data_IF_055943218362
#
_entry.id   IF_055943218362
#
_cell.length_a   1.000
_cell.length_b   1.000
_cell.length_c   1.000
_cell.angle_alpha   90.00
_cell.angle_beta   90.00
_cell.angle_gamma   90.00
#
_symmetry.space_group_name_H-M   'P 1'
#
loop_
_entity.id
_entity.type
_entity.pdbx_description
1 polymer ?
#
# COMPACT_ATOMS: atom_id res chain seq x y z
N UNK A 1 15.04 30.31 -15.27
CA UNK A 1 13.96 29.71 -15.72
C UNK A 1 13.36 28.59 -14.49
N UNK A 2 11.40 29.26 -15.02
CA UNK A 2 10.84 28.84 -13.65
C UNK A 2 10.88 27.23 -13.34
N UNK A 3 11.01 26.33 -11.98
CA UNK A 3 11.24 25.31 -11.95
C UNK A 3 9.85 24.40 -12.12
N UNK A 4 9.71 23.22 -12.97
CA UNK A 4 8.50 22.62 -13.12
C UNK A 4 7.82 22.74 -11.98
N UNK A 5 6.30 23.01 -12.31
CA UNK A 5 5.31 23.11 -11.55
C UNK A 5 4.70 21.80 -11.29
N UNK A 6 4.43 21.67 -9.73
CA UNK A 6 3.80 19.79 -9.53
C UNK A 6 2.90 20.59 -8.67
N UNK A 7 1.39 19.90 -9.13
CA UNK A 7 0.54 19.70 -8.24
C UNK A 7 0.64 18.58 -7.55
N UNK A 8 0.55 18.97 -6.09
CA UNK A 8 0.31 18.13 -5.08
C UNK A 8 -1.22 17.26 -4.78
N UNK A 9 -1.68 16.32 -4.80
CA UNK A 9 -3.65 15.80 -4.71
C UNK A 9 -3.01 15.55 -3.45
N UNK A 10 -4.03 15.75 -2.60
CA UNK A 10 -4.22 15.42 -1.28
C UNK A 10 -5.15 15.48 -0.30
N UNK A 11 -5.75 14.84 0.18
CA UNK A 11 -7.24 15.02 1.03
C UNK A 11 -7.64 13.63 0.53
N UNK A 12 -8.81 14.25 -0.21
CA UNK A 12 -9.94 13.31 -1.42
C UNK A 12 -10.84 12.36 0.40
N UNK A 13 -11.56 12.05 -0.39
CA UNK A 13 -13.11 11.50 0.33
C UNK A 13 -12.97 10.13 1.22
N UNK A 14 -11.67 9.42 1.01
CA UNK A 14 -11.41 8.27 1.54
C UNK A 14 -11.46 8.62 3.26
N UNK A 15 -11.43 7.18 3.68
CA UNK A 15 -11.19 7.17 5.26
C UNK A 15 -9.78 7.81 5.84
N UNK A 16 -9.03 7.48 4.49
CA UNK A 16 -7.26 7.59 5.15
C UNK A 16 -7.00 9.23 4.56
N UNK A 17 -8.44 9.90 4.31
CA UNK A 17 -8.38 11.44 4.05
C UNK A 17 -7.05 12.00 5.23
N UNK A 18 -7.18 11.76 6.39
CA UNK A 18 -6.15 12.36 7.44
C UNK A 18 -4.47 12.40 7.15
N UNK A 19 -4.84 11.01 6.88
CA UNK A 19 -3.13 10.22 6.27
C UNK A 19 -2.30 11.17 5.05
N UNK A 20 -3.37 11.48 4.02
CA UNK A 20 -3.58 11.85 3.03
C UNK A 20 -2.97 13.55 3.21
N UNK A 21 -3.81 14.58 4.14
CA UNK A 21 -3.11 15.25 3.94
C UNK A 21 -2.06 15.54 4.65
N UNK A 22 -1.58 14.56 5.46
CA UNK A 22 0.02 14.53 6.20
C UNK A 22 0.75 14.24 5.36
N UNK A 23 0.33 13.42 4.69
CA UNK A 23 1.98 12.77 3.34
C UNK A 23 1.56 14.20 2.15
N UNK A 24 0.67 14.53 1.92
CA UNK A 24 1.17 15.57 0.65
C UNK A 24 1.41 16.90 1.25
N UNK A 25 1.21 17.24 2.82
CA UNK A 25 2.34 18.56 3.51
C UNK A 25 3.12 18.17 3.26
N UNK A 26 3.96 16.95 4.12
CA UNK A 26 5.49 16.77 3.85
C UNK A 26 5.70 16.89 2.21
N UNK A 27 5.00 16.07 1.23
CA UNK A 27 5.42 16.06 0.29
C UNK A 27 5.99 17.22 -0.58
N UNK A 28 4.57 18.28 -0.14
CA UNK A 28 4.53 19.68 -1.00
C UNK A 28 5.88 20.57 -0.67
N UNK A 29 6.02 20.19 1.15
CA UNK A 29 7.17 21.60 1.80
C UNK A 29 8.71 20.78 1.22
N UNK A 30 8.71 19.94 1.43
CA UNK A 30 9.91 18.77 0.49
C UNK A 30 9.94 19.28 -0.86
N UNK A 31 9.26 19.31 -1.53
CA UNK A 31 9.61 19.66 -2.96
C UNK A 31 9.72 20.94 -3.63
N UNK A 32 8.80 21.89 -2.80
CA UNK A 32 9.48 23.35 -2.63
C UNK A 32 11.22 23.92 -2.22
N UNK A 33 11.41 22.62 -1.17
CA UNK A 33 12.79 22.83 -0.94
C UNK A 33 13.69 22.28 -2.05
N UNK A 34 13.26 21.37 -2.74
CA UNK A 34 14.17 21.18 -3.81
C UNK A 34 13.34 21.79 -5.13
N UNK A 35 13.20 22.97 -5.03
CA UNK A 35 13.15 24.62 -5.88
C UNK A 35 11.89 24.18 -6.54
N UNK A 36 11.00 23.11 -6.95
CA UNK A 36 9.88 23.42 -7.62
C UNK A 36 8.68 24.19 -6.97
N UNK A 37 8.02 24.53 -8.38
CA UNK A 37 6.71 25.25 -8.11
C UNK A 37 6.18 24.66 -7.37
N UNK A 38 5.24 24.71 -6.39
CA UNK A 38 4.54 23.61 -6.10
C UNK A 38 3.07 24.05 -5.85
N UNK A 39 1.55 23.91 -6.13
CA UNK A 39 0.36 23.84 -5.68
C UNK A 39 -0.16 22.91 -5.60
N UNK A 40 -0.61 22.77 -3.76
CA UNK A 40 -1.39 22.01 -2.68
C UNK A 40 -3.15 22.09 -3.56
N UNK A 41 -3.74 20.64 -3.90
CA UNK A 41 -4.65 20.56 -4.45
C UNK A 41 -5.71 19.64 -3.29
N UNK A 42 -6.22 20.30 -2.40
CA UNK A 42 -7.15 19.40 -1.60
C UNK A 42 -8.13 18.52 -2.50
N UNK A 43 -8.29 17.50 -3.10
CA UNK A 43 -9.25 16.98 -3.79
C UNK A 43 -10.61 17.19 -3.72
N UNK A 44 -11.48 17.23 -4.84
CA UNK A 44 -13.02 17.52 -4.59
C UNK A 44 -13.53 17.08 -6.21
N UNK A 45 -14.59 17.04 -5.77
CA UNK A 45 -15.37 16.27 -7.49
C UNK A 45 -15.35 17.26 -8.10
N UNK A 46 -14.65 18.32 -8.68
CA UNK A 46 -14.03 19.49 -9.20
C UNK A 46 -12.74 19.30 -9.68
N UNK A 47 -11.50 18.50 -9.53
CA UNK A 47 -10.98 17.94 -9.04
C UNK A 47 -10.27 17.93 -11.30
N UNK A 48 -10.89 17.86 -12.04
CA UNK A 48 -10.69 17.74 -13.25
C UNK A 48 -10.47 19.19 -14.23
N UNK A 49 -11.76 20.04 -13.43
CA UNK A 49 -11.66 21.52 -14.12
C UNK A 49 -10.74 22.54 -13.08
N UNK A 50 -10.45 21.81 -11.83
CA UNK A 50 -9.23 22.44 -11.16
C UNK A 50 -7.88 22.16 -11.81
N UNK A 51 -7.36 21.20 -12.63
CA UNK A 51 -6.16 20.61 -13.15
C UNK A 51 -6.39 20.91 -14.24
N UNK A 52 -7.52 21.15 -15.39
CA UNK A 52 -7.63 22.17 -16.61
C UNK A 52 -7.36 23.42 -16.07
N UNK A 53 -7.23 24.29 -15.49
CA UNK A 53 -7.31 25.76 -15.11
C UNK A 53 -5.69 25.77 -14.53
N UNK A 54 -5.11 24.84 -13.63
CA UNK A 54 -3.56 25.08 -13.15
C UNK A 54 -2.89 24.77 -13.97
N UNK A 55 -3.01 24.11 -14.99
CA UNK A 55 -2.29 23.27 -16.23
C UNK A 55 -0.69 23.17 -15.11
N UNK A 56 -0.56 21.97 -14.24
CA UNK A 56 0.55 21.80 -13.75
C UNK A 56 1.59 20.82 -14.97
N UNK A 57 2.80 20.99 -14.86
CA UNK A 57 3.74 20.02 -15.80
C UNK A 57 3.87 18.72 -15.38
N UNK A 58 3.36 18.17 -13.98
CA UNK A 58 3.33 16.54 -13.36
C UNK A 58 2.24 17.21 -12.15
N UNK A 59 1.63 15.79 -11.59
CA UNK A 59 0.81 15.89 -10.74
C UNK A 59 1.56 14.21 -10.03
N UNK A 60 1.84 14.99 -8.72
CA UNK A 60 2.08 14.19 -7.36
C UNK A 60 0.75 14.08 -6.91
N UNK A 61 1.05 12.17 -6.66
CA UNK A 61 -0.26 11.62 -6.12
C UNK A 61 -0.27 11.44 -4.43
N UNK A 62 -0.70 12.18 -3.62
CA UNK A 62 -0.41 11.97 -2.34
C UNK A 62 -1.14 11.52 -1.38
N UNK A 63 -2.40 11.27 -2.16
CA UNK A 63 -3.80 10.87 -1.57
C UNK A 63 -3.83 9.39 -1.10
N UNK A 64 -4.38 8.82 -0.45
CA UNK A 64 -4.50 7.39 0.14
C UNK A 64 -5.71 6.90 0.03
N UNK A 65 -5.95 5.99 -0.25
CA UNK A 65 -7.43 4.92 -0.22
C UNK A 65 -7.94 4.56 -1.37
N UNK A 66 -9.41 4.51 -1.21
CA UNK A 66 -10.28 4.33 -2.68
C UNK A 66 -10.08 6.25 -3.34
N UNK A 67 -10.58 5.87 -4.84
CA UNK A 67 -10.28 6.58 -5.31
C UNK A 67 -8.66 7.68 -5.95
N UNK A 68 -7.88 7.75 -4.79
CA UNK A 68 -6.40 7.93 -5.11
C UNK A 68 -5.49 7.11 -5.49
N UNK A 69 -5.68 6.11 -5.08
CA UNK A 69 -4.98 4.74 -5.29
C UNK A 69 -5.62 3.58 -6.04
N UNK A 70 -6.22 3.64 -6.35
CA UNK A 70 -7.58 2.71 -7.24
C UNK A 70 -7.27 2.71 -8.45
N UNK A 71 -6.78 3.63 -9.48
CA UNK A 71 -7.00 3.80 -10.79
C UNK A 71 -8.10 5.04 -11.05
N UNK A 72 -9.02 5.48 -10.26
CA UNK A 72 -9.65 6.66 -10.38
C UNK A 72 -9.19 7.64 -11.02
N UNK A 73 -8.47 8.34 -9.79
CA UNK A 73 -7.25 9.63 -10.22
C UNK A 73 -6.70 9.64 -11.59
N UNK A 74 -6.33 8.57 -11.44
CA UNK A 74 -4.69 8.11 -12.75
C UNK A 74 -5.62 8.30 -14.02
N UNK A 75 -7.07 7.61 -13.87
CA UNK A 75 -7.65 7.80 -15.25
C UNK A 75 -8.06 9.01 -15.69
N UNK A 76 -8.65 10.10 -14.54
CA UNK A 76 -8.48 11.81 -15.11
C UNK A 76 -7.34 11.87 -15.31
N UNK A 77 -5.79 11.73 -14.55
CA UNK A 77 -4.72 12.51 -15.26
C UNK A 77 -4.52 11.79 -16.57
N UNK A 78 -4.79 10.34 -17.00
CA UNK A 78 -4.41 10.31 -18.28
C UNK A 78 -5.18 10.44 -18.94
N UNK A 79 -6.52 11.11 -19.24
CA UNK A 79 -7.50 11.64 -20.21
C UNK A 79 -7.09 13.28 -19.90
N UNK A 80 -6.69 14.09 -18.74
CA UNK A 80 -5.89 14.77 -19.24
C UNK A 80 -4.61 15.04 -19.82
N UNK A 81 -3.80 14.32 -20.06
CA UNK A 81 -2.41 14.10 -20.55
C UNK A 81 -1.60 14.87 -19.13
N UNK A 82 -1.49 14.48 -18.19
CA UNK A 82 -1.34 15.36 -16.91
C UNK A 82 -0.11 14.03 -16.49
N UNK A 83 1.24 14.13 -16.66
CA UNK A 83 2.14 13.09 -16.02
C UNK A 83 2.08 12.83 -14.44
N UNK A 84 1.88 12.27 -13.58
CA UNK A 84 1.71 11.89 -12.62
C UNK A 84 2.80 10.67 -12.20
N UNK A 85 2.73 10.73 -10.78
CA UNK A 85 3.64 9.78 -9.67
C UNK A 85 2.98 8.34 -9.80
N UNK A 86 3.92 7.55 -9.43
CA UNK A 86 3.35 6.14 -8.91
C UNK A 86 2.67 5.34 -10.02
N UNK A 87 1.86 4.18 -10.06
CA UNK A 87 1.72 3.23 -11.06
C UNK A 87 0.30 3.41 -12.03
N UNK A 88 0.59 3.26 -13.28
CA UNK A 88 -0.63 3.33 -14.37
C UNK A 88 -2.32 2.73 -13.57
N UNK A 89 -3.02 3.10 -14.39
CA UNK A 89 -4.53 3.32 -13.98
C UNK A 89 -4.84 1.28 -13.91
N UNK A 90 -4.25 0.40 -14.60
CA UNK A 90 -4.65 -1.09 -14.09
C UNK A 90 -3.79 -1.71 -13.32
N UNK A 91 -2.37 -1.33 -13.14
CA UNK A 91 -1.91 -1.26 -11.48
C UNK A 91 -2.75 -0.81 -10.72
N UNK A 92 -2.56 0.63 -10.18
CA UNK A 92 -3.44 1.18 -9.12
C UNK A 92 -4.76 -0.12 -8.94
N UNK A 93 -6.02 -0.22 -9.92
CA UNK A 93 -6.90 -0.67 -10.00
C UNK A 93 -7.00 -2.58 -9.40
N UNK A 94 -5.69 -3.00 -10.00
CA UNK A 94 -5.57 -4.42 -9.35
C UNK A 94 -4.88 -4.46 -8.18
N UNK A 95 -3.76 -3.58 -7.75
CA UNK A 95 -3.27 -4.35 -6.95
C UNK A 95 -3.94 -3.52 -5.44
N UNK A 96 -5.39 -2.34 -5.77
CA UNK A 96 -6.11 -2.27 -4.76
C UNK A 96 -7.14 -3.54 -4.44
N UNK A 97 -7.78 -4.05 -5.71
CA UNK A 97 -7.90 -5.36 -5.35
C UNK A 97 -7.31 -6.87 -4.57
N UNK A 98 -7.22 -6.84 -3.54
CA UNK A 98 -6.95 -8.22 -2.91
C UNK A 98 -6.90 -9.51 -4.02
N UNK A 99 -8.05 -9.86 -4.06
CA UNK A 99 -8.16 -10.91 -4.78
C UNK A 99 -7.50 -11.33 -5.61
N UNK A 100 -7.72 -10.14 -6.62
CA UNK A 100 -7.03 -10.30 -8.17
C UNK A 100 -5.22 -10.14 -8.17
N UNK A 101 -5.37 -9.11 -7.24
CA UNK A 101 -3.64 -9.04 -7.16
C UNK A 101 -3.12 -10.10 -6.80
N UNK A 102 -3.67 -10.86 -5.76
CA UNK A 102 -2.91 -12.43 -5.18
C UNK A 102 -3.26 -13.39 -6.64
N UNK A 103 -4.41 -13.25 -7.28
CA UNK A 103 -4.78 -14.37 -8.63
C UNK A 103 -3.42 -14.16 -9.28
N UNK A 104 -2.82 -12.73 -9.68
CA UNK A 104 -1.99 -12.49 -10.78
C UNK A 104 -0.59 -12.75 -10.17
N UNK A 105 -0.50 -12.77 -8.69
CA UNK A 105 1.09 -12.67 -8.03
C UNK A 105 1.21 -14.33 -7.76
N UNK A 106 0.03 -15.07 -7.64
CA UNK A 106 0.20 -16.50 -7.54
C UNK A 106 0.66 -17.35 -9.24
N UNK A 107 0.09 -16.43 -10.03
CA UNK A 107 -0.04 -16.89 -11.82
C UNK A 107 1.40 -16.34 -11.92
N UNK A 108 2.43 -15.59 -11.53
CA UNK A 108 3.43 -15.67 -11.22
C UNK A 108 4.96 -15.82 -10.25
N UNK A 109 4.12 -17.14 -9.54
CA UNK A 109 5.00 -17.60 -9.02
C UNK A 109 5.16 -16.83 -7.30
N UNK A 110 4.96 -16.21 -7.05
CA UNK A 110 4.86 -15.38 -5.45
C UNK A 110 3.76 -16.24 -4.56
N UNK A 111 4.29 -16.91 -3.30
CA UNK A 111 3.42 -17.44 -3.03
C UNK A 111 2.28 -16.75 -2.10
N UNK A 112 1.22 -16.92 -2.27
CA UNK A 112 0.16 -16.20 -1.55
C UNK A 112 -0.71 -17.29 -0.36
N UNK A 113 -1.76 -16.92 0.48
CA UNK A 113 -2.27 -17.34 1.27
C UNK A 113 -3.32 -18.47 0.42
N UNK A 114 -3.99 -19.22 0.51
CA UNK A 114 -5.57 -19.58 -0.17
C UNK A 114 -6.58 -18.91 0.85
N UNK A 115 -7.30 -18.54 -0.12
CA UNK A 115 -7.96 -17.39 0.70
C UNK A 115 -9.55 -18.00 -0.48
N UNK A 116 -11.02 -17.75 0.17
CA UNK A 116 -12.20 -17.39 -0.31
C UNK A 116 -12.89 -15.84 -0.09
N UNK A 117 -13.38 -15.53 -1.79
CA UNK A 117 -14.00 -13.96 -1.68
C UNK A 117 -15.14 -14.83 -1.30
N UNK A 118 -16.26 -14.35 -0.53
CA UNK A 118 -17.61 -14.36 -0.16
C UNK A 118 -18.19 -13.24 0.32
N UNK A 119 -19.76 -13.15 -0.16
CA UNK A 119 -20.39 -12.24 0.71
C UNK A 119 -20.37 -12.29 2.11
N UNK A 120 -20.45 -11.39 2.93
CA UNK A 120 -20.27 -11.15 4.53
C UNK A 120 -20.99 -11.52 5.20
N UNK A 121 -22.50 -11.44 4.37
CA UNK A 121 -23.80 -12.04 5.50
C UNK A 121 -23.30 -13.49 5.16
N UNK A 122 -23.15 -14.45 4.50
CA UNK A 122 -23.14 -15.62 4.23
C UNK A 122 -22.03 -16.16 5.20
N UNK A 123 -21.15 -15.23 6.56
CA UNK A 123 -20.16 -15.33 7.21
C UNK A 123 -21.38 -15.96 8.42
N UNK A 124 -22.23 -16.48 8.27
CA UNK A 124 -22.81 -17.02 9.60
C UNK A 124 -23.10 -18.24 9.67
N UNK A 125 -23.43 -18.53 11.16
CA UNK A 125 -23.46 -19.97 11.48
C UNK A 125 -22.03 -20.60 11.85
N UNK A 126 -21.78 -20.60 11.05
CA UNK A 126 -20.40 -21.74 10.94
C UNK A 126 -19.39 -21.12 10.01
N UNK A 127 -17.95 -21.47 10.34
CA UNK A 127 -16.58 -21.11 10.20
C UNK A 127 -16.30 -21.12 8.21
N UNK A 128 -16.65 -19.77 7.69
CA UNK A 128 -15.80 -20.53 6.51
C UNK A 128 -14.29 -20.77 6.27
N UNK A 129 -13.73 -21.47 7.05
CA UNK A 129 -12.61 -22.06 7.25
C UNK A 129 -11.92 -22.12 8.62
N UNK A 130 -11.12 -23.70 8.46
CA UNK A 130 -10.63 -24.04 10.03
C UNK A 130 -9.94 -22.59 10.49
N UNK A 131 -10.77 -22.01 11.69
CA UNK A 131 -9.45 -20.96 12.14
C UNK A 131 -8.13 -21.34 12.76
N UNK A 132 -7.25 -20.78 12.84
CA UNK A 132 -7.13 -19.39 12.72
C UNK A 132 -7.51 -18.71 11.27
N UNK A 133 -8.02 -17.69 11.07
CA UNK A 133 -8.27 -16.98 9.92
C UNK A 133 -8.60 -15.48 10.26
N UNK A 134 -8.29 -14.68 8.70
CA UNK A 134 -8.82 -13.26 8.80
C UNK A 134 -9.31 -13.00 7.50
N UNK A 135 -10.52 -11.96 8.21
CA UNK A 135 -11.51 -11.67 7.24
C UNK A 135 -11.34 -10.05 7.14
N UNK A 136 -11.17 -10.06 5.91
CA UNK A 136 -10.93 -8.37 5.32
C UNK A 136 -11.75 -8.06 4.05
N UNK A 137 -11.79 -6.53 4.13
CA UNK A 137 -12.57 -6.45 2.83
C UNK A 137 -11.61 -6.50 1.47
N UNK A 138 -12.09 -6.79 0.48
CA UNK A 138 -11.08 -7.08 -0.91
C UNK A 138 -10.92 -5.51 -1.53
N UNK A 139 -11.21 -4.72 -1.01
CA UNK A 139 -10.42 -3.07 -1.71
C UNK A 139 -10.16 -2.03 -1.03
N UNK A 140 -9.78 -2.44 0.16
CA UNK A 140 -9.74 -1.21 1.52
C UNK A 140 -8.30 -0.87 2.05
N UNK A 141 -7.53 -0.13 2.31
CA UNK A 141 -6.25 0.21 2.93
C UNK A 141 -6.23 0.17 4.20
N UNK A 142 -4.74 0.41 4.61
CA UNK A 142 -4.32 0.70 6.01
C UNK A 142 -5.25 -0.08 7.17
N UNK A 143 -5.16 -1.75 7.09
CA UNK A 143 -6.16 -2.48 7.88
C UNK A 143 -7.34 -2.34 8.16
N UNK A 144 -8.22 -1.43 7.80
CA UNK A 144 -9.21 -1.20 7.96
C UNK A 144 -10.28 -2.37 7.39
N UNK A 145 -11.12 -2.61 8.78
CA UNK A 145 -11.93 -4.09 8.62
C UNK A 145 -11.48 -5.24 8.59
N UNK A 146 -10.09 -5.19 9.03
CA UNK A 146 -9.79 -6.82 9.21
C UNK A 146 -9.88 -7.30 10.43
N UNK A 147 -9.93 -8.45 10.31
CA UNK A 147 -10.95 -9.27 11.20
C UNK A 147 -9.89 -10.08 11.49
N UNK A 148 -9.41 -10.80 12.60
CA UNK A 148 -8.60 -11.69 13.11
C UNK A 148 -9.50 -13.22 13.91
N UNK A 149 -9.47 -14.32 13.63
CA UNK A 149 -10.46 -15.03 14.41
C UNK A 149 -9.65 -16.19 14.53
N UNK A 150 -9.62 -16.22 16.27
CA UNK A 150 -8.76 -16.83 16.70
C UNK A 150 -9.20 -18.58 16.56
N UNK A 151 -7.96 -19.66 16.97
CA UNK A 151 -8.36 -20.54 16.70
C UNK A 151 -9.22 -21.55 18.12
N UNK A 152 -9.23 -21.06 19.02
CA UNK A 152 -10.18 -20.96 20.07
C UNK A 152 -12.28 -20.56 19.73
N UNK A 153 -11.81 -19.47 18.59
CA UNK A 153 -13.41 -18.87 18.97
C UNK A 153 -14.26 -19.73 18.00
N UNK A 154 -15.63 -20.15 18.75
CA UNK A 154 -16.37 -20.77 18.50
C UNK A 154 -17.07 -20.49 17.40
N UNK A 155 -17.25 -19.33 17.02
CA UNK A 155 -18.39 -18.63 15.93
C UNK A 155 -17.79 -17.84 15.07
N UNK A 156 -17.81 -17.77 14.24
CA UNK A 156 -17.73 -16.66 13.17
C UNK A 156 -18.08 -15.09 13.70
N UNK A 157 -16.87 -13.90 13.66
CA UNK A 157 -16.68 -12.87 13.99
C UNK A 157 -18.68 -11.88 13.52
N UNK A 158 -19.11 -11.60 14.68
CA UNK A 158 -20.54 -10.79 14.08
C UNK A 158 -20.51 -9.71 13.51
N UNK A 159 -19.07 -8.68 13.87
CA UNK A 159 -19.15 -7.56 13.57
C UNK A 159 -19.03 -7.42 11.96
N UNK A 160 -18.55 -8.65 10.72
CA UNK A 160 -18.17 -8.74 9.90
C UNK A 160 -19.85 -9.00 8.89
N UNK A 161 -21.28 -9.25 9.96
CA UNK A 161 -22.38 -9.40 9.72
C UNK A 161 -22.98 -7.71 9.87
N UNK A 162 -22.63 -7.06 10.51
CA UNK A 162 -23.32 -5.97 11.82
C UNK A 162 -23.89 -5.01 10.56
N UNK A 163 -24.06 -3.94 10.63
CA UNK A 163 -24.85 -2.87 10.10
C UNK A 163 -23.88 -1.52 9.95
N UNK A 164 -22.84 -2.12 11.35
CA UNK A 164 -21.70 -1.32 11.49
C UNK A 164 -20.49 -1.27 10.23
N UNK A 165 -20.42 -2.83 9.81
CA UNK A 165 -19.49 -2.83 8.80
C UNK A 165 -19.85 -1.24 8.07
N UNK A 166 -18.94 -0.75 7.78
CA UNK A 166 -18.53 0.33 6.89
C UNK A 166 -17.84 0.10 5.29
N UNK A 167 -17.12 -1.01 4.89
CA UNK A 167 -16.91 -1.84 4.01
C UNK A 167 -17.83 -2.10 3.29
N UNK A 168 -17.40 -2.98 1.57
CA UNK A 168 -17.70 -3.50 0.93
C UNK A 168 -18.96 -4.62 1.71
N UNK A 169 -19.64 -5.14 1.18
CA UNK A 169 -20.39 -6.54 0.74
C UNK A 169 -19.65 -7.82 0.76
N UNK A 170 -18.58 -7.44 -0.09
CA UNK A 170 -17.37 -8.47 -0.46
C UNK A 170 -16.42 -8.49 0.47
N UNK A 171 -15.70 -9.47 0.72
CA UNK A 171 -14.48 -10.03 1.59
C UNK A 171 -13.69 -10.86 1.21
N UNK A 172 -12.79 -10.88 2.07
CA UNK A 172 -11.28 -11.62 1.45
C UNK A 172 -11.37 -12.47 3.06
N UNK A 173 -11.69 -13.97 2.93
CA UNK A 173 -11.28 -14.66 4.44
C UNK A 173 -9.93 -15.39 3.80
N UNK A 174 -8.86 -15.53 4.57
CA UNK A 174 -7.82 -16.12 4.60
C UNK A 174 -7.36 -17.11 5.53
N UNK A 175 -6.68 -18.04 5.28
CA UNK A 175 -5.75 -18.68 6.62
C UNK A 175 -5.13 -17.73 7.24
N UNK A 176 -5.33 -17.37 8.48
CA UNK A 176 -3.89 -16.95 9.27
C UNK A 176 -2.68 -17.12 9.33
N UNK A 177 -1.90 -16.43 8.81
CA UNK A 177 -0.06 -16.50 8.58
C UNK A 177 0.21 -15.70 10.25
N UNK A 178 1.04 -16.64 10.66
CA UNK A 178 1.42 -16.38 11.66
C UNK A 178 3.69 -15.79 11.45
N UNK A 179 3.84 -15.32 12.69
CA UNK A 179 5.01 -15.23 12.65
C UNK A 179 5.40 -13.77 12.51
N UNK A 180 6.33 -13.11 11.46
CA UNK A 180 7.07 -11.83 11.76
C UNK A 180 6.00 -10.96 10.63
N UNK A 181 6.17 -9.81 10.14
CA UNK A 181 6.07 -8.72 9.11
C UNK A 181 6.84 -8.75 8.72
N UNK A 182 7.27 -8.25 7.37
CA UNK A 182 8.09 -7.97 6.65
C UNK A 182 7.60 -7.18 5.10
N UNK A 183 8.51 -6.15 4.76
CA UNK A 183 7.68 -5.29 3.66
C UNK A 183 8.95 -5.41 3.03
N UNK A 184 9.14 -4.55 2.06
CA UNK A 184 10.36 -4.60 0.90
C UNK A 184 9.54 -3.62 -0.39
N UNK A 185 10.55 -2.59 -0.08
CA UNK A 185 9.81 -1.26 -0.96
C UNK A 185 10.70 -1.90 -2.53
N UNK A 186 10.22 -1.37 -3.30
CA UNK A 186 10.53 -1.96 -5.27
C UNK A 186 10.41 0.12 -5.62
N UNK A 187 11.88 0.19 -6.39
CA UNK A 187 11.76 1.89 -6.94
C UNK A 187 12.44 1.44 -8.04
N UNK A 188 11.65 1.70 -9.72
CA UNK A 188 12.61 1.48 -10.77
C UNK A 188 12.80 0.45 -11.22
N UNK A 189 12.35 -0.98 -10.77
CA UNK A 189 12.56 -2.37 -10.91
C UNK A 189 13.84 -2.76 -10.49
N UNK A 190 14.00 -2.08 -9.09
CA UNK A 190 15.15 -2.15 -8.02
C UNK A 190 14.67 -2.25 -6.38
N UNK A 191 14.91 -2.94 -5.89
CA UNK A 191 14.66 -3.27 -4.71
C UNK A 191 15.73 -2.22 -3.69
N UNK A 192 14.83 -0.96 -3.00
CA UNK A 192 15.39 -0.03 -1.73
C UNK A 192 15.44 -1.27 -1.05
N UNK A 193 15.34 -2.47 0.08
CA UNK A 193 15.26 -2.80 1.24
C UNK A 193 14.00 -3.63 1.14
N UNK A 194 14.39 -4.50 2.45
CA UNK A 194 13.68 -5.36 3.22
C UNK A 194 13.33 -4.59 4.79
N UNK A 195 12.49 -4.34 5.35
CA UNK A 195 12.42 -3.77 6.73
C UNK A 195 11.23 -4.94 7.16
N UNK A 196 11.48 -5.43 8.89
CA UNK A 196 11.00 -5.67 9.56
C UNK A 196 10.15 -4.77 10.55
N UNK A 197 8.73 -5.08 10.37
CA UNK A 197 7.85 -3.75 11.08
C UNK A 197 7.28 -5.15 12.32
N UNK A 198 8.07 -4.61 13.92
CA UNK A 198 7.24 -5.36 14.83
C UNK A 198 6.53 -4.29 15.63
N UNK A 199 4.81 -4.68 15.80
CA UNK A 199 4.43 -3.92 16.56
C UNK A 199 4.49 -3.92 17.77
N UNK A 200 4.44 -2.68 18.31
CA UNK A 200 4.80 -2.46 19.87
C UNK A 200 3.35 -2.51 20.32
N UNK A 201 2.72 -3.40 21.32
CA UNK A 201 1.87 -3.66 22.30
C UNK A 201 0.38 -4.09 21.47
N UNK A 202 0.55 -4.22 20.10
CA UNK A 202 -0.34 -4.84 19.66
C UNK A 202 -0.27 -6.05 19.06
N UNK A 203 -1.08 -7.16 19.09
CA UNK A 203 -0.55 -8.53 18.17
C UNK A 203 -0.28 -8.49 16.90
N UNK A 204 -1.01 -7.61 15.99
CA UNK A 204 -0.94 -7.47 14.28
C UNK A 204 -0.68 -5.65 14.27
N UNK A 205 -0.14 -5.62 13.12
CA UNK A 205 0.22 -4.05 12.23
C UNK A 205 -1.30 -3.53 12.02
N UNK A 206 -2.06 -2.87 12.85
CA UNK A 206 -3.33 -1.98 12.92
C UNK A 206 -2.86 -0.66 12.69
N UNK A 207 -4.25 0.36 12.45
CA UNK A 207 -4.07 1.76 11.64
C UNK A 207 -2.90 2.32 13.02
N UNK A 208 -2.96 1.78 14.05
CA UNK A 208 -2.76 2.52 15.28
C UNK A 208 -1.40 2.03 15.31
N UNK A 209 -0.72 1.01 15.19
CA UNK A 209 0.67 0.27 15.03
C UNK A 209 1.37 1.12 13.54
N UNK A 210 0.54 1.63 12.46
CA UNK A 210 0.70 2.48 11.37
C UNK A 210 1.32 3.78 11.48
N UNK A 211 0.53 4.56 12.03
CA UNK A 211 0.58 5.81 12.25
C UNK A 211 0.48 6.60 13.43
N UNK A 212 0.35 5.99 14.68
CA UNK A 212 0.69 6.68 16.02
C UNK A 212 2.20 6.33 16.00
N UNK A 213 2.69 7.65 16.68
CA UNK A 213 4.19 7.45 17.15
C UNK A 213 4.09 6.52 18.20
N UNK A 214 5.13 5.58 17.37
CA UNK A 214 5.78 4.29 18.70
C UNK A 214 5.12 3.45 18.45
N UNK A 215 3.86 3.35 17.84
CA UNK A 215 2.82 2.33 17.51
C UNK A 215 4.02 1.05 17.04
N UNK A 216 5.08 1.14 16.48
CA UNK A 216 5.76 -0.31 15.80
C UNK A 216 7.24 0.18 15.87
N UNK A 217 8.05 -0.58 16.18
CA UNK A 217 9.79 -0.59 15.84
C UNK A 217 10.06 -0.90 14.19
N UNK A 218 10.78 -0.35 13.57
CA UNK A 218 11.01 -0.67 12.30
C UNK A 218 12.63 -1.56 12.39
N UNK A 219 13.20 -2.20 11.66
CA UNK A 219 14.57 -2.79 11.74
C UNK A 219 14.84 -2.86 10.26
N UNK A 220 15.69 -1.91 10.19
CA UNK A 220 15.88 -2.03 8.05
C UNK A 220 17.64 -1.74 9.03
N UNK A 221 18.09 -2.61 7.86
CA UNK A 221 17.69 -4.07 6.88
C UNK A 221 17.30 -5.10 8.19
N UNK A 222 15.81 -5.40 7.66
CA UNK A 222 15.92 -6.64 8.59
C UNK A 222 17.21 -7.62 9.15
N UNK A 223 16.66 -7.87 10.16
CA UNK A 223 17.56 -8.91 10.70
C UNK A 223 17.25 -10.62 10.68
N UNK A 224 17.30 -10.77 9.13
CA UNK A 224 16.75 -12.06 8.55
C UNK A 224 18.12 -13.10 8.11
N UNK A 225 17.73 -14.42 7.59
CA UNK A 225 18.78 -14.85 7.01
C UNK A 225 19.27 -14.39 5.57
N UNK A 226 20.31 -14.34 4.77
CA UNK A 226 20.38 -13.56 3.81
C UNK A 226 19.61 -14.44 2.72
N UNK A 227 19.61 -15.64 3.07
CA UNK A 227 18.68 -16.49 1.15
C UNK A 227 17.13 -15.63 1.91
N UNK A 228 16.66 -15.42 3.00
CA UNK A 228 15.35 -15.27 2.90
C UNK A 228 15.36 -13.71 2.64
N UNK A 229 16.33 -12.67 3.06
CA UNK A 229 16.16 -11.46 2.55
C UNK A 229 15.91 -11.77 0.97
N UNK A 230 16.80 -11.99 -0.39
CA UNK A 230 17.22 -12.20 -1.23
C UNK A 230 15.74 -12.61 -1.66
N UNK A 231 15.32 -13.89 -0.81
CA UNK A 231 14.03 -14.42 -1.73
C UNK A 231 12.90 -13.46 -1.63
N UNK A 232 12.78 -12.68 -0.72
CA UNK A 232 12.00 -11.23 -0.59
C UNK A 232 11.85 -10.50 -1.43
N UNK A 233 13.20 -10.17 -1.82
CA UNK A 233 13.55 -9.27 -2.84
C UNK A 233 13.27 -9.68 -4.09
N UNK A 234 13.47 -10.85 -4.67
CA UNK A 234 12.82 -11.78 -6.09
C UNK A 234 11.58 -11.69 -6.27
N UNK A 235 10.77 -11.61 -5.07
CA UNK A 235 9.97 -12.02 -4.75
C UNK A 235 8.67 -10.58 -5.20
N UNK A 236 9.54 -9.43 -4.61
CA UNK A 236 8.86 -7.85 -4.66
C UNK A 236 9.17 -7.88 -5.78
N UNK A 237 9.99 -7.66 -6.37
CA UNK A 237 10.13 -7.65 -8.10
C UNK A 237 9.19 -8.31 -8.76
N UNK A 238 9.10 -9.39 -8.56
CA UNK A 238 8.24 -10.70 -9.71
C UNK A 238 6.45 -10.03 -9.49
N UNK A 239 6.48 -9.53 -7.96
CA UNK A 239 4.99 -8.74 -7.74
C UNK A 239 4.51 -7.33 -8.41
N UNK A 240 5.87 -6.18 -8.28
CA UNK A 240 6.02 -5.39 -8.91
C UNK A 240 5.50 -5.66 -10.65
N UNK A 241 6.33 -5.84 -11.33
CA UNK A 241 6.08 -6.41 -12.81
C UNK A 241 4.93 -7.17 -13.25
N UNK A 242 4.74 -8.13 -12.39
CA UNK A 242 3.43 -8.95 -12.84
C UNK A 242 1.82 -8.11 -12.83
N UNK A 243 2.55 -7.43 -11.37
CA UNK A 243 1.02 -6.50 -11.35
C UNK A 243 1.16 -5.39 -12.23
N UNK A 244 2.43 -4.51 -12.98
CA UNK A 244 2.58 -3.42 -13.89
C UNK A 244 2.50 -2.58 -13.20
N UNK A 245 3.21 -2.30 -12.15
CA UNK A 245 3.56 -1.37 -11.27
C UNK A 245 4.75 -0.83 -12.09
N UNK A 246 4.95 0.52 -11.42
CA UNK A 246 5.99 1.32 -12.00
C UNK A 246 5.99 2.56 -10.77
N UNK A 247 7.02 3.02 -10.90
CA UNK A 247 7.58 4.24 -9.61
C UNK A 247 8.03 3.50 -9.09
N UNK A 248 7.48 3.70 -7.64
CA UNK A 248 7.31 3.01 -6.16
C UNK A 248 6.39 2.03 -5.73
N UNK A 249 6.60 1.23 -5.41
CA UNK A 249 5.81 0.08 -5.01
C UNK A 249 6.57 -0.61 -3.67
N UNK A 250 5.17 -1.05 -2.87
CA UNK A 250 5.84 -1.67 -1.63
C UNK A 250 5.10 -2.91 -1.77
N UNK A 251 5.78 -4.14 -1.17
CA UNK A 251 5.34 -5.33 -0.72
C UNK A 251 5.12 -5.84 0.49
N UNK A 252 3.95 -6.66 0.82
CA UNK A 252 4.22 -6.72 2.23
C UNK A 252 4.03 -8.04 2.39
N UNK A 253 4.47 -9.14 3.49
CA UNK A 253 4.84 -10.29 3.39
C UNK A 253 4.26 -10.90 5.15
N UNK A 254 4.33 -12.28 5.14
CA UNK A 254 4.30 -12.86 6.51
C UNK A 254 5.34 -13.95 6.69
N UNK A 255 5.80 -14.14 7.57
CA UNK A 255 7.18 -15.28 7.50
C UNK A 255 6.88 -16.09 9.04
N UNK A 256 6.17 -17.31 8.39
CA UNK A 256 6.12 -18.07 9.64
C UNK A 256 7.32 -19.22 9.80
N UNK A 257 8.08 -18.81 11.04
CA UNK A 257 9.39 -19.49 10.94
C UNK A 257 9.00 -20.35 12.39
N UNK A 258 7.81 -20.61 13.21
CA UNK A 258 7.50 -21.02 14.30
C UNK A 258 8.34 -22.78 13.99
N UNK A 259 7.93 -23.57 13.08
CA UNK A 259 8.46 -25.02 12.70
C UNK A 259 9.56 -25.57 12.22
N UNK A 260 10.07 -24.32 11.38
CA UNK A 260 11.42 -24.49 10.52
C UNK A 260 12.41 -23.33 10.36
N UNK A 261 13.85 -23.25 10.41
CA UNK A 261 14.28 -22.22 9.80
C UNK A 261 13.85 -21.71 8.88
N UNK A 262 13.55 -22.33 8.04
CA UNK A 262 13.49 -22.24 6.71
C UNK A 262 11.72 -21.25 6.71
N UNK A 263 10.92 -21.45 7.47
CA UNK A 263 9.59 -20.86 7.32
C UNK A 263 8.80 -21.08 6.40
N UNK A 264 7.74 -20.68 6.22
CA UNK A 264 6.68 -20.04 5.40
C UNK A 264 6.44 -18.62 5.01
N UNK A 265 6.93 -18.36 3.66
CA UNK A 265 7.05 -16.91 3.34
C UNK A 265 5.88 -16.60 2.76
N UNK A 266 4.97 -15.97 2.94
CA UNK A 266 3.55 -15.22 2.00
C UNK A 266 3.34 -14.25 2.23
N UNK A 267 3.36 -13.76 0.91
CA UNK A 267 3.14 -12.21 -0.36
C UNK A 267 1.58 -12.11 0.80
N UNK A 268 1.07 -10.91 1.18
CA UNK A 268 -0.15 -10.45 1.46
C UNK A 268 -0.31 -9.70 0.98
N UNK A 269 0.12 -8.35 0.14
CA UNK A 269 -0.36 -7.10 -0.88
C UNK A 269 0.80 -6.73 -1.60
N UNK A 270 0.66 -5.58 -2.59
CA UNK A 270 1.40 -4.41 -2.89
C UNK A 270 0.18 -3.35 -3.12
N UNK A 271 1.38 -2.66 -2.39
CA UNK A 271 0.76 -1.19 -1.76
C UNK A 271 1.41 -0.28 -3.42
N UNK A 272 0.86 -0.07 -4.11
CA UNK A 272 1.69 1.18 -5.19
C UNK A 272 1.59 2.70 -5.34
N UNK A 273 1.08 3.20 -4.28
CA UNK A 273 0.53 4.75 -3.36
C UNK A 273 1.24 4.47 -2.05
N UNK A 274 2.66 3.90 -1.78
CA UNK A 274 3.39 3.64 -0.16
C UNK A 274 3.22 5.03 0.70
N UNK A 275 3.24 5.37 1.93
CA UNK A 275 2.86 6.45 2.87
C UNK A 275 3.90 7.37 2.40
N UNK A 276 4.13 8.24 2.49
CA UNK A 276 5.07 9.42 1.92
C UNK A 276 5.32 10.45 3.43
N UNK A 277 5.41 10.42 4.66
CA UNK A 277 5.93 10.38 5.13
C UNK A 277 7.02 10.75 5.51
N UNK A 278 7.99 11.27 6.25
CA UNK A 278 9.38 11.10 6.51
C UNK A 278 9.42 9.86 7.53
N UNK A 279 8.33 9.54 8.15
CA UNK A 279 8.74 8.53 9.24
C UNK A 279 7.76 7.15 8.18
N UNK A 280 7.58 7.13 6.97
CA UNK A 280 6.89 6.04 6.51
C UNK A 280 8.03 5.03 6.05
N UNK A 281 7.58 3.47 5.94
CA UNK A 281 8.28 2.89 5.52
C UNK A 281 9.23 2.75 3.94
N UNK A 282 8.36 3.45 2.66
CA UNK A 282 9.67 3.19 1.94
C UNK A 282 10.43 4.76 1.77
N UNK A 283 10.49 6.00 2.34
CA UNK A 283 11.01 7.24 2.65
C UNK A 283 12.09 6.48 3.41
N UNK A 284 12.09 5.59 4.56
CA UNK A 284 12.97 5.37 5.17
C UNK A 284 14.23 4.36 4.20
N UNK A 285 13.87 3.44 3.56
CA UNK A 285 14.03 2.50 2.56
C UNK A 285 14.77 3.37 1.66
N UNK A 286 14.53 4.43 0.93
CA UNK A 286 14.91 5.71 0.05
C UNK A 286 16.22 6.22 0.90
N UNK A 287 15.73 6.37 2.29
CA UNK A 287 17.49 6.76 2.70
C UNK A 287 17.94 6.08 3.13
N UNK A 288 18.09 4.37 3.41
CA UNK A 288 18.98 3.71 3.75
C UNK A 288 19.92 3.66 2.58
N UNK A 289 19.17 3.72 1.59
CA UNK A 289 19.62 3.34 -0.35
C UNK A 289 20.38 4.80 -0.62
N UNK A 290 20.29 5.37 0.32
CA UNK A 290 21.70 6.99 -0.17
C UNK A 290 20.57 8.33 -0.84
N UNK A 291 19.08 8.01 -1.05
CA UNK A 291 18.20 9.31 -0.75
C UNK A 291 17.55 10.26 -0.02
N UNK A 292 17.95 11.68 0.18
CA UNK A 292 17.27 12.01 1.29
C UNK A 292 15.90 12.03 0.66
N UNK A 293 14.98 12.44 1.55
CA UNK A 293 13.71 12.48 1.12
C UNK A 293 13.12 13.29 0.13
N UNK A 294 14.16 14.83 -0.23
CA UNK A 294 13.52 15.73 -0.98
C UNK A 294 14.35 14.93 -1.93
N UNK A 295 15.16 14.68 -2.20
CA UNK A 295 16.20 13.73 -3.59
C UNK A 295 14.76 12.68 -4.20
N UNK A 296 14.24 11.81 -3.05
CA UNK A 296 13.50 10.79 -3.52
C UNK A 296 12.34 11.46 -4.02
N UNK A 297 11.88 12.31 -3.82
CA UNK A 297 10.41 13.14 -3.97
C UNK A 297 10.79 13.68 -6.11
N UNK A 298 11.96 14.35 -5.68
CA UNK A 298 12.17 15.25 -6.95
C UNK A 298 12.40 13.50 -8.32
N UNK A 299 13.28 12.19 -7.20
CA UNK A 299 13.23 11.51 -8.45
C UNK A 299 11.75 10.83 -9.00
N UNK A 300 10.50 10.59 -7.90
CA UNK A 300 9.12 10.23 -8.64
C UNK A 300 8.48 11.49 -9.45
N UNK A 301 9.30 12.70 -9.58
CA UNK A 301 8.50 13.67 -10.19
C UNK A 301 9.13 13.67 -11.60
N UNK A 302 10.38 13.38 -11.96
CA UNK A 302 10.99 13.09 -12.50
C UNK A 302 10.61 11.60 -13.43
N UNK A 303 10.94 10.79 -13.07
CA UNK A 303 10.11 9.62 -13.30
C UNK A 303 8.14 9.75 -13.87
N UNK A 304 7.41 10.42 -13.69
CA UNK A 304 6.15 10.89 -13.74
C UNK A 304 6.21 10.99 -15.16
N UNK A 305 4.99 10.15 -16.09
CA UNK A 305 4.55 10.27 -16.82
C UNK A 305 2.98 9.87 -17.12
N UNK A 306 2.25 9.65 -18.72
CA UNK A 306 1.08 8.90 -18.88
C UNK A 306 1.69 7.72 -19.80
N UNK A 307 0.61 7.21 -20.07
CA UNK A 307 0.38 5.85 -21.00
C UNK A 307 0.61 4.73 -20.45
N UNK A 308 0.98 4.46 -18.89
CA UNK A 308 1.69 3.38 -18.12
C UNK A 308 0.46 2.43 -18.11
#
# INVERSE_FOLDING_TARGET
>A
MGGKHVAVLLGGFSSERPVSLSSGKACADALEAEGFRVTRVDVDHDVASRLAELKPDVVFNALHGPFGEDGTIQGILEYLQIPYTHSGVLASALAMDKSRAKTVAAAAGVPVAGSIVMDRFNIVGEHPMKPPYVVKPVREGSSFGVVIVKEDQAHPPQIVTSSEWRYGDEVLVERYIHGRELTCGVMDGKVLGVTEIVPLGHSFYDYDAKYAKGGSKHVLPAEISPNLYQNIQTLSLRAHEAIGCRGVSRSDFRFDDRFSEEGELVWLEINTQPGMTPTSLVPEMAAHAGYSFGEFLRWMVEDASCLR
#
